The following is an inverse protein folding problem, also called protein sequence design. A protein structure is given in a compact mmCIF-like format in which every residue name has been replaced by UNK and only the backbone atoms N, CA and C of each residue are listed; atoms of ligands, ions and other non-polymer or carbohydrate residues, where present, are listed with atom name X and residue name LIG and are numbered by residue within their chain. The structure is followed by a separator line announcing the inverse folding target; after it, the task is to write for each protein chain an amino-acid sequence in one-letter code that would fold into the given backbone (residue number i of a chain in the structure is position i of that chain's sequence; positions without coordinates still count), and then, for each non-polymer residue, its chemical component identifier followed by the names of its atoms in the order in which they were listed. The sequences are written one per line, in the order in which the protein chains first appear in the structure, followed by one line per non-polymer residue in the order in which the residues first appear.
data_IF_459229268639
#
_entry.id   IF_459229268639
#
_cell.length_a   1.000
_cell.length_b   1.000
_cell.length_c   1.000
_cell.angle_alpha   90.00
_cell.angle_beta   90.00
_cell.angle_gamma   90.00
#
_symmetry.space_group_name_H-M   'P 1'
#
loop_
_entity.id
_entity.type
_entity.pdbx_description
1 polymer ?
#
# COMPACT_ATOMS: atom_id res chain seq x y z
N UNK A 1 -12.16 1.17 -27.59
CA UNK A 1 -11.67 0.75 -26.56
C UNK A 1 -12.90 0.20 -26.18
N UNK A 2 -13.87 -0.73 -26.34
CA UNK A 2 -14.58 -0.83 -25.16
C UNK A 2 -14.34 -1.15 -23.77
N UNK A 3 -15.27 -0.71 -23.22
CA UNK A 3 -14.58 -1.02 -21.52
C UNK A 3 -14.98 -2.65 -21.59
N UNK A 4 -13.77 -2.91 -20.48
CA UNK A 4 -13.67 -4.20 -20.33
C UNK A 4 -14.72 -4.28 -18.70
N UNK A 5 -16.00 -4.36 -19.43
CA UNK A 5 -17.33 -4.09 -18.78
C UNK A 5 -16.91 -5.53 -17.79
N UNK A 6 -16.90 -5.14 -16.46
CA UNK A 6 -16.85 -6.29 -15.22
C UNK A 6 -17.65 -7.32 -15.47
N UNK A 7 -16.81 -8.89 -15.64
CA UNK A 7 -17.91 -9.82 -15.78
C UNK A 7 -18.19 -10.45 -14.95
N UNK A 8 -20.00 -9.98 -15.40
CA UNK A 8 -21.24 -10.09 -13.54
C UNK A 8 -20.74 -11.29 -13.14
N UNK A 9 -21.34 -12.29 -14.15
CA UNK A 9 -20.49 -13.69 -13.79
C UNK A 9 -19.71 -14.42 -13.33
N UNK A 10 -18.63 -13.74 -13.69
CA UNK A 10 -17.03 -13.69 -12.51
C UNK A 10 -17.22 -13.54 -11.26
N UNK A 11 -17.67 -12.24 -11.44
CA UNK A 11 -18.12 -11.42 -10.06
C UNK A 11 -18.73 -12.11 -9.14
N UNK A 12 -20.31 -12.37 -9.75
CA UNK A 12 -21.17 -13.60 -8.84
C UNK A 12 -20.47 -14.74 -8.50
N UNK A 13 -19.63 -15.59 -9.14
CA UNK A 13 -18.88 -16.38 -8.67
C UNK A 13 -17.93 -16.42 -7.90
N UNK A 14 -17.45 -15.26 -8.03
CA UNK A 14 -16.54 -14.89 -6.61
C UNK A 14 -16.95 -14.64 -5.22
N UNK A 15 -18.24 -14.26 -5.47
CA UNK A 15 -18.91 -13.82 -3.76
C UNK A 15 -19.67 -15.57 -3.46
N UNK A 16 -19.81 -15.95 -4.36
CA UNK A 16 -20.44 -17.67 -4.27
C UNK A 16 -19.52 -18.04 -3.57
N UNK A 17 -18.41 -18.11 -3.58
CA UNK A 17 -16.79 -18.88 -2.92
C UNK A 17 -16.90 -18.57 -1.74
N UNK A 18 -16.71 -16.74 -1.61
CA UNK A 18 -16.42 -16.49 -0.53
C UNK A 18 -17.66 -17.04 0.43
N UNK A 19 -18.39 -16.88 0.10
CA UNK A 19 -19.86 -17.42 1.38
C UNK A 19 -19.44 -18.60 1.78
N UNK A 20 -18.73 -19.69 0.99
CA UNK A 20 -18.17 -20.83 1.15
C UNK A 20 -17.34 -20.82 1.89
N UNK A 21 -16.49 -19.62 2.24
CA UNK A 21 -15.19 -19.90 3.25
C UNK A 21 -15.66 -20.11 4.67
N UNK A 22 -15.25 -21.28 5.46
CA UNK A 22 -15.65 -21.43 6.61
C UNK A 22 -15.14 -20.64 7.65
N UNK A 23 -15.47 -19.56 8.24
CA UNK A 23 -14.98 -18.71 9.39
C UNK A 23 -15.34 -18.91 10.69
N UNK A 24 -14.83 -18.74 11.50
CA UNK A 24 -15.47 -18.69 12.84
C UNK A 24 -16.13 -17.50 13.84
N UNK A 25 -15.81 -16.17 13.47
CA UNK A 25 -16.13 -14.77 12.75
C UNK A 25 -16.84 -14.39 11.45
N UNK A 26 -17.81 -13.01 11.39
CA UNK A 26 -17.71 -12.85 10.00
C UNK A 26 -16.58 -11.99 10.18
N UNK A 27 -16.47 -12.35 8.36
CA UNK A 27 -15.13 -11.42 7.92
C UNK A 27 -15.37 -10.26 6.47
N UNK A 28 -14.90 -9.15 6.31
CA UNK A 28 -15.01 -8.64 5.25
C UNK A 28 -14.11 -8.94 4.27
N UNK A 29 -14.38 -8.49 2.60
CA UNK A 29 -13.48 -7.90 2.02
C UNK A 29 -13.41 -6.81 1.16
N UNK A 30 -12.62 -6.23 1.35
CA UNK A 30 -12.46 -4.54 1.08
C UNK A 30 -11.65 -4.93 -0.61
N UNK A 31 -12.38 -3.63 -1.89
CA UNK A 31 -12.08 -3.40 -2.47
C UNK A 31 -11.22 -1.69 -2.47
N UNK A 32 -10.21 -1.73 -2.99
CA UNK A 32 -9.14 -0.30 -2.85
C UNK A 32 -8.25 -0.34 -4.01
N UNK A 33 -7.91 1.36 -4.11
CA UNK A 33 -6.81 1.12 -4.98
C UNK A 33 -7.08 1.75 -6.48
N UNK A 34 -6.81 1.89 -7.17
CA UNK A 34 -6.59 2.77 -8.51
C UNK A 34 -8.41 2.11 -9.46
N UNK A 35 -8.28 0.62 -9.04
CA UNK A 35 -9.22 0.26 -9.92
C UNK A 35 -10.73 0.38 -9.15
N UNK A 36 -10.71 0.69 -7.72
CA UNK A 36 -11.83 0.91 -7.20
C UNK A 36 -12.51 2.25 -7.49
N UNK A 37 -11.24 3.36 -7.26
CA UNK A 37 -11.62 4.43 -7.25
C UNK A 37 -12.11 5.26 -9.15
N UNK A 38 -11.73 4.60 -10.09
CA UNK A 38 -12.18 4.48 -11.59
C UNK A 38 -10.99 5.28 -12.04
N UNK A 39 -9.83 5.72 -11.33
CA UNK A 39 -8.88 6.48 -12.14
C UNK A 39 -7.37 5.19 -12.52
N UNK A 40 -7.97 4.36 -12.63
CA UNK A 40 -7.16 3.16 -13.10
C UNK A 40 -6.62 3.17 -14.68
N UNK A 41 -5.34 2.92 -15.32
CA UNK A 41 -4.92 2.04 -15.56
C UNK A 41 -4.14 0.92 -16.29
N UNK A 42 -3.83 0.35 -17.46
CA UNK A 42 -3.96 -0.97 -17.76
C UNK A 42 -2.98 -1.73 -16.97
N UNK A 43 -2.37 -0.94 -16.84
CA UNK A 43 -1.37 -1.52 -15.62
C UNK A 43 -1.59 -1.61 -13.79
N UNK A 44 -3.12 -1.31 -13.87
CA UNK A 44 -3.42 -0.98 -12.70
C UNK A 44 -4.09 -2.66 -11.96
N UNK A 45 -3.51 -3.20 -10.29
CA UNK A 45 -4.21 -4.18 -9.91
C UNK A 45 -5.63 -4.20 -9.02
N UNK A 46 -6.13 -5.45 -9.11
CA UNK A 46 -7.22 -5.40 -8.27
C UNK A 46 -6.60 -5.46 -7.28
N UNK A 47 -6.86 -5.13 -6.02
CA UNK A 47 -6.78 -4.64 -4.45
C UNK A 47 -7.45 -4.87 -3.81
N UNK A 48 -7.30 -6.15 -2.68
CA UNK A 48 -8.33 -6.43 -1.33
C UNK A 48 -7.76 -6.23 -0.38
N UNK A 49 -8.44 -5.91 0.54
CA UNK A 49 -7.96 -5.91 2.01
C UNK A 49 -9.40 -7.08 3.00
N UNK A 50 -8.62 -7.84 3.12
CA UNK A 50 -9.05 -9.39 4.13
C UNK A 50 -9.05 -8.65 5.79
N UNK A 51 -10.80 -7.78 5.83
CA UNK A 51 -10.97 -7.75 7.40
C UNK A 51 -11.28 -9.12 8.35
N UNK A 52 -10.35 -9.65 8.83
CA UNK A 52 -11.29 -10.74 9.95
C UNK A 52 -10.60 -10.70 11.13
N UNK A 53 -11.22 -11.49 11.79
CA UNK A 53 -10.81 -11.40 13.52
C UNK A 53 -9.75 -12.36 13.66
N UNK A 54 -8.39 -12.02 14.51
CA UNK A 54 -7.52 -12.34 14.74
C UNK A 54 -7.14 -13.84 14.59
N UNK A 55 -8.06 -14.72 15.23
CA UNK A 55 -8.18 -15.98 15.20
C UNK A 55 -8.21 -17.08 14.21
N UNK A 56 -8.97 -15.99 12.75
CA UNK A 56 -8.92 -17.03 11.60
C UNK A 56 -7.84 -16.23 10.52
N UNK A 57 -7.61 -14.61 11.20
CA UNK A 57 -6.20 -14.15 10.42
C UNK A 57 -4.91 -15.45 10.30
N UNK A 58 -4.57 -15.95 12.19
CA UNK A 58 -3.66 -16.98 11.69
C UNK A 58 -4.31 -17.98 11.50
N UNK A 59 -4.49 -18.57 10.66
CA UNK A 59 -4.76 -19.91 9.84
C UNK A 59 -4.77 -19.48 8.73
N UNK A 60 -3.66 -20.40 8.12
CA UNK A 60 -3.09 -20.21 6.48
C UNK A 60 -4.30 -20.42 5.49
N UNK A 61 -5.39 -21.62 5.94
CA UNK A 61 -5.84 -22.28 5.59
C UNK A 61 -7.24 -21.00 5.11
N UNK A 62 -7.59 -20.53 6.12
CA UNK A 62 -8.52 -19.49 5.83
C UNK A 62 -7.92 -18.30 4.98
N UNK A 63 -7.32 -17.97 4.83
CA UNK A 63 -6.56 -17.02 4.07
C UNK A 63 -6.10 -17.35 2.52
N UNK A 64 -5.94 -18.77 3.00
CA UNK A 64 -5.34 -18.95 1.27
C UNK A 64 -6.88 -19.49 0.68
N UNK A 65 -8.00 -19.71 1.04
CA UNK A 65 -9.01 -20.18 0.47
C UNK A 65 -9.94 -18.82 0.30
N UNK A 66 -9.54 -18.05 0.84
CA UNK A 66 -10.06 -16.10 0.42
C UNK A 66 -8.96 -15.53 -0.72
N UNK A 67 -7.77 -16.04 -0.81
CA UNK A 67 -6.85 -15.55 -1.91
C UNK A 67 -6.79 -16.64 -3.22
N UNK A 68 -7.27 -17.94 -3.20
CA UNK A 68 -7.94 -18.58 -4.23
C UNK A 68 -8.96 -18.25 -4.68
N UNK A 69 -10.32 -17.50 -4.12
CA UNK A 69 -11.80 -17.39 -4.61
C UNK A 69 -11.46 -15.82 -4.88
N UNK A 70 -10.26 -14.91 -4.58
CA UNK A 70 -9.86 -13.88 -5.08
C UNK A 70 -9.22 -13.93 -6.34
N UNK A 71 -9.00 -14.91 -6.83
CA UNK A 71 -7.62 -14.93 -7.82
C UNK A 71 -8.41 -15.45 -9.33
N UNK A 72 -10.08 -15.71 -9.31
CA UNK A 72 -10.32 -16.47 -10.49
C UNK A 72 -10.50 -14.84 -11.08
N UNK A 73 -10.29 -13.28 -10.37
CA UNK A 73 -10.20 -12.40 -10.92
C UNK A 73 -9.21 -12.06 -11.73
N UNK A 74 -7.94 -12.64 -11.64
CA UNK A 74 -7.06 -12.61 -12.40
C UNK A 74 -6.94 -12.53 -14.24
N UNK A 75 -8.32 -13.26 -14.37
CA UNK A 75 -8.50 -12.97 -15.91
C UNK A 75 -8.89 -11.38 -16.45
N UNK A 76 -8.83 -10.58 -15.65
CA UNK A 76 -9.09 -9.22 -15.81
C UNK A 76 -8.38 -8.57 -15.05
N UNK A 77 -7.41 -8.58 -14.20
CA UNK A 77 -6.18 -7.86 -13.84
C UNK A 77 -5.35 -8.99 -12.77
N UNK A 78 -4.10 -8.34 -12.34
CA UNK A 78 -4.06 -9.38 -11.05
C UNK A 78 -4.10 -8.73 -9.68
N UNK A 79 -4.27 -9.89 -9.03
CA UNK A 79 -4.98 -9.77 -7.54
C UNK A 79 -4.14 -9.72 -6.76
N UNK A 80 -4.27 -9.02 -5.56
CA UNK A 80 -3.25 -8.79 -4.67
C UNK A 80 -4.10 -8.34 -3.32
N UNK A 81 -3.90 -9.29 -2.42
CA UNK A 81 -4.60 -9.49 -0.95
C UNK A 81 -3.71 -8.83 0.09
N UNK A 82 -4.31 -7.86 0.80
CA UNK A 82 -3.73 -7.86 2.27
C UNK A 82 -4.49 -8.53 3.21
N UNK A 83 -4.49 -9.07 4.39
CA UNK A 83 -4.88 -9.68 5.19
C UNK A 83 -4.69 -9.01 6.24
N UNK A 84 -5.26 -8.61 7.42
CA UNK A 84 -5.32 -7.90 8.62
C UNK A 84 -6.48 -7.81 9.49
N UNK A 85 -6.30 -7.65 11.35
CA UNK A 85 -7.18 -7.43 11.82
C UNK A 85 -7.90 -6.29 12.26
N UNK A 86 -9.00 -6.14 12.80
CA UNK A 86 -9.98 -4.99 12.81
C UNK A 86 -8.78 -3.93 14.02
N UNK A 87 -8.40 -4.48 15.02
CA UNK A 87 -7.66 -3.73 15.97
C UNK A 87 -6.07 -3.78 15.56
N UNK A 88 -5.28 -4.10 14.77
CA UNK A 88 -4.44 -3.39 14.10
C UNK A 88 -4.68 -2.53 13.25
N UNK A 89 -5.72 -2.13 12.34
CA UNK A 89 -6.35 -1.50 11.12
C UNK A 89 -7.39 -0.45 12.49
N UNK A 90 -7.88 -0.32 13.13
CA UNK A 90 -8.36 0.55 14.54
C UNK A 90 -7.04 1.82 15.05
N UNK A 91 -5.83 0.70 15.74
CA UNK A 91 -4.61 1.16 15.82
C UNK A 91 -3.81 2.19 14.88
N UNK A 92 -3.64 2.23 13.88
CA UNK A 92 -3.03 2.52 12.58
C UNK A 92 -3.95 4.18 12.02
N UNK A 93 -4.92 3.74 11.98
CA UNK A 93 -5.75 4.81 11.46
C UNK A 93 -6.10 6.01 12.67
N UNK A 94 -5.65 5.49 14.12
CA UNK A 94 -5.68 6.41 15.16
C UNK A 94 -4.76 7.17 15.31
N UNK A 95 -3.34 6.56 14.29
CA UNK A 95 -2.35 7.31 14.48
C UNK A 95 -1.89 7.92 12.65
N UNK A 96 -3.23 8.21 12.21
CA UNK A 96 -2.90 8.59 10.74
C UNK A 96 -1.65 7.95 9.96
N UNK A 97 -2.06 6.37 9.90
CA UNK A 97 -0.78 5.96 9.07
C UNK A 97 -1.31 5.91 7.75
N UNK A 98 -0.34 6.19 6.31
CA UNK A 98 -1.23 6.68 5.03
C UNK A 98 -1.79 5.04 4.67
N UNK A 99 -1.31 4.12 4.61
CA UNK A 99 -2.28 3.01 4.10
C UNK A 99 -3.28 3.07 4.93
N UNK A 100 -3.57 3.04 5.95
CA UNK A 100 -5.30 3.01 6.66
C UNK A 100 -6.00 4.08 6.42
N UNK A 101 -5.34 5.37 6.33
CA UNK A 101 -6.31 6.50 5.46
C UNK A 101 -6.45 6.21 4.29
N UNK A 102 -5.87 5.69 3.14
CA UNK A 102 -5.97 5.61 2.06
C UNK A 102 -7.36 4.59 2.17
N UNK A 103 -6.98 3.36 2.94
CA UNK A 103 -8.10 2.17 2.53
C UNK A 103 -9.68 2.65 3.60
N UNK A 104 -9.68 3.45 4.47
CA UNK A 104 -10.74 4.08 5.32
C UNK A 104 -11.26 5.18 3.98
N UNK A 105 -10.72 6.09 3.26
CA UNK A 105 -11.43 6.82 2.74
C UNK A 105 -11.62 6.49 0.96
N UNK A 106 -11.02 5.41 0.67
CA UNK A 106 -11.36 5.12 -0.87
C UNK A 106 -11.73 3.23 -0.99
N UNK A 107 -11.78 2.66 0.26
CA UNK A 107 -12.23 1.47 -0.08
C UNK A 107 -13.63 0.94 -0.23
N UNK A 108 -14.25 0.16 -0.84
CA UNK A 108 -15.32 -0.32 -0.64
C UNK A 108 -15.60 -1.41 -0.27
N UNK A 109 -16.90 -1.92 0.09
CA UNK A 109 -16.97 -3.41 0.71
C UNK A 109 -17.53 -4.26 -0.60
N UNK A 110 -16.24 -5.16 -0.80
CA UNK A 110 -16.32 -6.03 -2.13
C UNK A 110 -17.65 -7.55 -1.57
N UNK A 111 -17.08 -8.02 -0.42
CA UNK A 111 -17.70 -8.73 0.32
C UNK A 111 -18.27 -8.59 2.43
N UNK A 112 -18.90 -9.06 2.21
CA UNK A 112 -19.65 -9.46 3.93
C UNK A 112 -19.96 -8.13 4.45
N UNK A 113 -20.41 -8.09 5.33
CA UNK A 113 -21.14 -6.72 6.44
C UNK A 113 -20.48 -6.52 7.92
N UNK A 114 -21.17 -5.62 8.27
CA UNK A 114 -20.66 -4.96 9.69
C UNK A 114 -19.71 -4.28 10.26
N UNK A 115 -18.53 -5.49 9.87
CA UNK A 115 -16.71 -4.61 10.65
C UNK A 115 -16.50 -3.01 10.16
N UNK A 116 -16.92 -3.11 8.66
CA UNK A 116 -15.73 -2.30 7.98
C UNK A 116 -16.82 -0.56 8.87
N UNK A 117 -18.76 -0.83 8.68
CA UNK A 117 -19.16 -0.23 8.99
C UNK A 117 -19.26 0.84 10.30
N UNK A 118 -18.63 -0.19 11.19
CA UNK A 118 -18.21 0.44 12.93
C UNK A 118 -16.63 1.19 12.94
N UNK A 119 -15.70 0.58 11.76
CA UNK A 119 -14.74 1.07 11.79
C UNK A 119 -14.45 2.52 10.78
N UNK A 120 -15.34 2.79 9.93
CA UNK A 120 -15.88 4.07 9.49
C UNK A 120 -16.45 5.15 10.17
N UNK A 121 -17.63 3.94 11.15
CA UNK A 121 -18.00 5.19 12.28
C UNK A 121 -16.70 5.55 13.28
N UNK A 122 -15.78 4.73 13.65
CA UNK A 122 -14.87 5.06 14.59
C UNK A 122 -14.12 5.73 13.49
N UNK A 123 -13.51 6.03 12.47
CA UNK A 123 -12.73 6.77 11.50
C UNK A 123 -12.93 8.66 11.62
N UNK A 124 -14.58 8.76 11.31
CA UNK A 124 -14.87 10.20 11.23
C UNK A 124 -14.98 10.65 12.42
N UNK A 125 -14.81 9.96 13.77
CA UNK A 125 -14.41 10.44 14.77
C UNK A 125 -13.07 10.91 14.96
N UNK A 126 -12.13 10.30 14.25
CA UNK A 126 -10.62 10.38 14.22
C UNK A 126 -10.20 11.07 13.07
N UNK A 127 -10.90 11.34 12.28
CA UNK A 127 -10.42 11.87 10.86
C UNK A 127 -9.66 14.01 10.81
N UNK A 128 -10.40 14.22 11.76
CA UNK A 128 -10.10 15.59 11.80
C UNK A 128 -9.06 15.57 13.67
N UNK A 129 -8.60 14.90 13.98
CA UNK A 129 -7.96 14.72 15.38
C UNK A 129 -6.53 15.28 14.45
N UNK A 130 -5.26 16.47 15.43
CA UNK A 130 -4.47 16.93 15.26
C UNK A 130 -3.56 15.61 15.70
N UNK A 131 -2.86 15.13 14.81
CA UNK A 131 -1.42 14.41 15.17
C UNK A 131 -0.71 15.19 15.16
N UNK A 132 0.58 14.67 15.87
CA UNK A 132 1.80 15.16 16.17
C UNK A 132 2.92 15.14 14.72
N UNK A 133 3.02 15.86 14.40
CA UNK A 133 4.05 15.61 12.93
C UNK A 133 5.08 15.09 13.38
N UNK A 134 5.35 14.67 14.51
CA UNK A 134 6.93 14.13 15.35
C UNK A 134 6.37 12.69 15.61
N UNK A 135 5.42 12.39 16.07
CA UNK A 135 4.66 11.12 16.21
C UNK A 135 4.09 10.45 15.27
N UNK A 136 3.82 10.41 14.48
CA UNK A 136 3.70 10.27 12.40
C UNK A 136 4.66 10.24 12.27
N UNK A 137 5.82 10.68 12.23
CA UNK A 137 7.26 10.70 11.63
C UNK A 137 7.80 9.19 12.36
N UNK A 138 7.84 9.45 13.54
CA UNK A 138 8.37 8.38 14.07
C UNK A 138 7.71 6.92 14.05
N UNK A 139 6.59 6.84 13.76
CA UNK A 139 6.08 5.84 13.37
C UNK A 139 6.17 5.36 11.99
N UNK A 140 6.31 6.32 10.84
CA UNK A 140 6.74 5.74 9.99
C UNK A 140 8.27 5.42 9.72
N UNK A 141 8.97 6.22 10.32
CA UNK A 141 10.28 5.88 10.71
C UNK A 141 10.56 4.37 10.92
N UNK A 142 9.89 3.93 11.79
CA UNK A 142 9.72 2.37 12.84
C UNK A 142 8.89 1.60 11.69
N UNK A 143 7.88 1.63 10.71
CA UNK A 143 7.33 0.88 9.55
C UNK A 143 9.08 0.52 8.26
N UNK A 144 9.51 1.65 8.35
CA UNK A 144 10.81 1.76 7.57
C UNK A 144 11.62 0.39 7.68
N UNK A 145 12.21 0.63 9.29
CA UNK A 145 12.76 -0.25 9.72
C UNK A 145 12.46 -1.80 10.13
N UNK A 146 11.02 -1.97 10.04
CA UNK A 146 10.49 -2.68 9.85
C UNK A 146 10.60 -3.50 8.03
N UNK A 147 10.31 -2.51 7.69
CA UNK A 147 10.70 -3.33 6.00
C UNK A 147 12.09 -3.69 5.69
N UNK A 148 12.97 -2.94 6.13
CA UNK A 148 14.64 -2.97 5.95
C UNK A 148 14.55 -4.01 6.27
N UNK A 149 14.31 -4.72 7.63
CA UNK A 149 14.42 -6.02 8.20
C UNK A 149 13.92 -7.35 7.72
N UNK A 150 12.88 -7.34 6.37
CA UNK A 150 11.68 -8.40 5.91
C UNK A 150 13.25 -8.24 4.72
N UNK A 151 13.61 -10.36 5.00
CA UNK A 151 13.91 -10.71 3.76
C UNK A 151 13.03 -10.97 2.43
N UNK A 152 13.47 -10.56 1.66
CA UNK A 152 12.72 -10.86 0.31
C UNK A 152 12.78 -11.80 0.02
N UNK A 153 11.86 -12.47 -0.68
CA UNK A 153 11.98 -13.76 -1.45
C UNK A 153 11.79 -13.65 -2.83
N UNK A 154 11.33 -12.87 -3.50
CA UNK A 154 11.65 -12.83 -4.67
C UNK A 154 12.05 -11.03 -5.47
N UNK A 155 12.71 -11.09 -6.44
CA UNK A 155 12.85 -9.46 -7.24
C UNK A 155 11.90 -9.19 -7.16
N UNK A 156 10.52 -9.13 -7.73
CA UNK A 156 9.35 -8.39 -7.06
C UNK A 156 8.73 -8.34 -5.32
N UNK A 157 9.52 -9.10 -4.24
CA UNK A 157 9.37 -8.25 -3.30
C UNK A 157 10.49 -7.55 -2.92
N UNK A 158 11.66 -7.44 -3.18
CA UNK A 158 12.70 -6.82 -3.21
C UNK A 158 12.33 -5.45 -3.76
N UNK A 159 11.90 -5.07 -4.89
CA UNK A 159 11.39 -3.82 -5.81
C UNK A 159 10.42 -3.15 -5.03
N UNK A 160 9.41 -4.09 -4.27
CA UNK A 160 7.84 -3.45 -3.34
C UNK A 160 8.90 -3.06 -2.38
N UNK A 161 9.64 -3.86 -1.37
CA UNK A 161 9.97 -3.47 -0.57
C UNK A 161 10.80 -1.76 -0.29
N UNK A 162 11.78 -1.61 -1.30
CA UNK A 162 12.63 -0.62 -2.24
C UNK A 162 11.29 0.59 -2.23
N UNK A 163 10.37 0.20 -2.99
CA UNK A 163 9.30 1.52 -3.23
C UNK A 163 8.83 1.83 -2.04
N UNK A 164 8.44 0.80 -1.27
CA UNK A 164 7.91 1.39 -0.02
C UNK A 164 8.97 1.97 0.95
N UNK A 165 9.55 1.59 1.05
CA UNK A 165 10.72 2.54 1.77
C UNK A 165 11.04 3.82 1.58
N UNK A 166 11.08 3.99 -0.10
CA UNK A 166 10.95 5.21 -0.50
C UNK A 166 10.12 6.11 -0.48
N UNK A 167 9.10 5.50 -0.66
CA UNK A 167 7.82 6.06 -0.42
C UNK A 167 7.54 6.58 0.85
N UNK A 168 7.69 5.81 2.18
CA UNK A 168 7.63 6.65 3.60
C UNK A 168 8.92 7.55 3.98
N UNK A 169 9.80 7.83 3.58
CA UNK A 169 10.90 8.47 3.25
C UNK A 169 10.09 9.93 2.89
N UNK A 170 9.30 10.33 1.84
CA UNK A 170 8.91 11.06 0.88
C UNK A 170 7.68 12.00 1.55
N UNK A 171 6.92 10.68 1.94
CA UNK A 171 6.06 10.98 3.18
C UNK A 171 6.53 11.77 4.83
N UNK A 172 7.80 11.27 4.98
CA UNK A 172 8.00 12.16 6.24
C UNK A 172 8.74 13.21 5.98
N UNK A 173 9.32 13.49 4.61
CA UNK A 173 9.83 14.90 4.20
C UNK A 173 8.80 15.83 4.00
N UNK A 174 7.78 15.45 2.95
CA UNK A 174 6.69 15.98 3.47
C UNK A 174 5.83 16.54 4.64
N UNK A 175 5.64 15.94 5.64
CA UNK A 175 4.84 15.79 6.75
C UNK A 175 5.85 16.80 7.73
N UNK A 176 7.12 17.49 7.45
CA UNK A 176 7.79 17.95 7.97
C UNK A 176 8.05 19.45 7.13
N UNK A 177 8.27 19.70 5.67
CA UNK A 177 8.43 20.70 5.46
C UNK A 177 7.06 21.30 4.82
N UNK A 178 6.06 20.21 4.39
CA UNK A 178 4.90 21.21 3.99
C UNK A 178 3.86 21.44 5.31
N UNK A 179 3.90 22.57 5.23
CA UNK A 179 2.43 23.48 6.58
C UNK A 179 1.30 23.96 5.41
N UNK A 180 1.23 23.81 4.86
CA UNK A 180 -0.48 24.51 4.20
C UNK A 180 -1.47 23.39 3.70
N UNK A 181 -0.92 22.33 3.56
CA UNK A 181 -1.89 20.91 3.83
C UNK A 181 -2.06 20.52 4.90
N UNK A 182 -3.34 19.80 5.54
CA UNK A 182 -3.55 19.14 6.36
C UNK A 182 -2.72 17.47 6.34
N UNK A 183 -2.62 16.81 7.87
CA UNK A 183 -1.58 15.40 7.64
C UNK A 183 -2.62 14.92 7.21
N UNK A 184 -4.10 14.47 7.15
CA UNK A 184 -5.27 13.46 6.51
C UNK A 184 -4.70 14.23 4.89
N UNK A 185 -4.96 15.15 4.72
CA UNK A 185 -4.27 15.69 2.63
C UNK A 185 -3.34 14.96 2.38
N UNK A 186 -2.03 15.24 2.78
CA UNK A 186 -0.50 14.55 2.85
C UNK A 186 -0.46 13.13 2.54
N UNK A 187 -1.10 12.98 3.70
CA UNK A 187 -1.39 11.08 3.66
C UNK A 187 -2.37 10.26 2.49
N UNK A 188 -3.33 10.75 2.66
CA UNK A 188 -4.11 10.84 1.34
C UNK A 188 -3.47 10.40 -0.47
N UNK A 189 -2.37 11.43 -0.36
CA UNK A 189 -1.03 11.37 -1.35
C UNK A 189 -0.13 10.10 -1.24
N UNK A 190 -0.54 9.05 -0.51
CA UNK A 190 0.26 8.06 -0.50
C UNK A 190 -0.47 6.97 -1.85
N UNK A 191 -0.71 7.65 -2.72
CA UNK A 191 -1.06 7.26 -4.02
C UNK A 191 0.55 6.93 -4.87
N UNK A 192 0.98 6.60 -5.07
CA UNK A 192 2.35 6.47 -5.40
C UNK A 192 2.71 7.17 -6.47
N UNK A 193 1.79 6.75 -7.72
CA UNK A 193 1.75 7.79 -8.76
C UNK A 193 1.34 9.82 -8.59
N UNK A 194 0.57 10.22 -7.31
CA UNK A 194 0.19 11.29 -7.00
C UNK A 194 1.84 11.72 -6.53
N UNK A 195 2.63 11.55 -5.55
CA UNK A 195 3.97 11.83 -5.19
C UNK A 195 4.70 12.84 -6.48
N UNK A 196 4.91 11.75 -7.36
CA UNK A 196 5.79 12.47 -8.65
C UNK A 196 5.40 14.07 -8.70
N UNK A 197 4.30 14.08 -9.12
CA UNK A 197 3.53 15.21 -9.52
C UNK A 197 3.76 16.05 -8.25
N UNK A 198 3.05 15.87 -7.26
CA UNK A 198 3.36 16.72 -5.93
C UNK A 198 4.47 17.63 -5.66
N UNK A 199 5.40 16.55 -5.89
CA UNK A 199 6.65 17.52 -5.50
C UNK A 199 7.07 18.02 -6.27
N UNK A 200 7.02 17.73 -7.94
CA UNK A 200 7.77 18.61 -9.28
C UNK A 200 6.63 19.62 -9.91
N UNK A 201 5.45 19.54 -9.21
CA UNK A 201 4.59 20.77 -10.06
C UNK A 201 4.26 21.43 -8.49
N UNK A 202 3.55 20.89 -7.29
CA UNK A 202 3.10 21.57 -6.56
C UNK A 202 4.56 22.21 -5.60
N UNK A 203 5.53 21.47 -5.21
CA UNK A 203 6.56 22.18 -4.32
C UNK A 203 7.74 22.36 -4.94
N UNK A 204 7.60 22.57 -6.16
CA UNK A 204 8.78 22.36 -7.19
C UNK A 204 10.34 23.32 -6.54
N UNK A 205 9.98 24.29 -5.85
CA UNK A 205 10.73 25.63 -5.20
C UNK A 205 11.28 25.13 -3.83
N UNK A 206 10.60 24.02 -3.38
CA UNK A 206 10.88 23.85 -1.65
C UNK A 206 11.69 22.49 -1.80
N UNK A 207 11.67 21.85 -3.12
CA UNK A 207 11.94 20.70 -2.63
C UNK A 207 13.83 20.96 -2.75
N UNK A 208 14.74 19.97 -2.09
CA UNK A 208 16.42 19.63 -2.25
C UNK A 208 16.85 18.83 -3.26
N UNK A 209 18.45 18.75 -3.71
CA UNK A 209 18.65 17.72 -4.36
C UNK A 209 18.57 16.47 -3.88
N UNK A 210 18.15 16.15 -2.59
CA UNK A 210 18.58 14.99 -2.28
C UNK A 210 17.05 14.71 -2.52
N UNK A 211 15.95 15.24 -2.20
CA UNK A 211 14.52 15.18 -2.50
C UNK A 211 13.77 14.72 -3.67
N UNK A 212 15.13 15.81 -4.80
CA UNK A 212 14.63 15.39 -6.33
C UNK A 212 15.25 13.80 -6.56
N UNK A 213 16.31 13.60 -6.65
CA UNK A 213 16.87 11.90 -6.20
C UNK A 213 15.85 11.10 -5.58
N UNK A 214 15.19 11.44 -4.62
CA UNK A 214 14.47 10.26 -3.84
C UNK A 214 12.93 10.16 -5.01
N UNK A 215 12.44 11.28 -5.70
CA UNK A 215 11.85 10.74 -6.49
C UNK A 215 12.18 10.23 -7.74
N UNK A 216 13.74 10.28 -8.36
CA UNK A 216 13.89 9.77 -9.31
C UNK A 216 13.94 7.98 -9.24
N UNK A 217 14.49 7.72 -8.30
CA UNK A 217 14.48 6.11 -7.30
C UNK A 217 13.24 5.89 -7.49
N UNK A 218 12.10 6.62 -7.32
CA UNK A 218 11.02 6.08 -6.63
C UNK A 218 9.83 6.04 -7.75
N UNK A 219 10.65 7.12 -8.98
CA UNK A 219 9.91 6.62 -10.44
C UNK A 219 10.43 5.32 -11.27
N UNK A 220 11.67 5.25 -11.30
CA UNK A 220 12.04 3.99 -11.04
C UNK A 220 11.87 2.56 -10.91
N UNK A 221 11.51 2.48 -9.21
CA UNK A 221 11.16 1.66 -8.81
C UNK A 221 9.71 1.31 -9.36
N UNK A 222 9.11 2.46 -9.56
CA UNK A 222 7.66 2.14 -10.12
C UNK A 222 8.13 1.34 -11.21
N UNK A 223 8.51 1.69 -11.84
CA UNK A 223 9.04 1.18 -13.34
C UNK A 223 9.71 -0.02 -13.52
N UNK A 224 10.22 -0.61 -12.70
CA UNK A 224 10.87 -1.82 -12.52
C UNK A 224 9.97 -3.01 -11.52
N UNK A 225 8.89 -2.53 -10.55
CA UNK A 225 7.86 -3.04 -10.37
C UNK A 225 6.48 -3.49 -11.76
N UNK A 226 6.52 -2.47 -12.27
CA UNK A 226 5.52 -2.79 -13.40
C UNK A 226 6.27 -3.86 -14.55
N UNK A 227 8.01 -3.91 -14.77
CA UNK A 227 8.23 -4.57 -15.34
C UNK A 227 8.16 -6.27 -15.12
N UNK A 228 8.75 -6.21 -13.75
CA UNK A 228 8.36 -7.62 -13.08
C UNK A 228 7.38 -8.24 -12.98
N UNK A 229 6.00 -7.09 -13.14
CA UNK A 229 4.93 -7.56 -13.17
C UNK A 229 4.21 -8.65 -14.50
N UNK A 230 5.09 -7.80 -15.63
CA UNK A 230 5.00 -8.38 -17.21
C UNK A 230 5.89 -9.16 -17.28
N UNK A 231 6.88 -10.00 -16.06
CA UNK A 231 7.63 -11.02 -16.03
C UNK A 231 8.54 -10.57 -17.42
N UNK A 232 9.00 -8.83 -17.53
CA UNK A 232 10.16 -9.15 -18.21
C UNK A 232 11.45 -9.17 -17.62
N UNK A 233 12.81 -9.59 -18.08
CA UNK A 233 14.22 -9.35 -17.87
C UNK A 233 14.17 -8.13 -17.11
N UNK A 234 14.87 -8.12 -16.04
CA UNK A 234 14.87 -7.70 -15.06
C UNK A 234 16.70 -7.40 -14.48
N UNK A 235 17.41 -6.63 -14.75
CA UNK A 235 18.81 -6.06 -14.50
C UNK A 235 18.74 -6.47 -12.85
N UNK A 236 19.39 -7.16 -12.41
CA UNK A 236 19.64 -7.46 -11.14
C UNK A 236 20.76 -6.11 -10.36
N UNK A 237 21.73 -5.63 -11.58
CA UNK A 237 22.58 -4.68 -10.94
C UNK A 237 21.26 -3.00 -10.81
N UNK A 238 20.63 -2.99 -11.71
CA UNK A 238 19.63 -1.86 -11.68
C UNK A 238 19.46 -1.66 -10.26
N UNK A 239 18.65 -2.85 -9.65
CA UNK A 239 18.09 -2.82 -8.62
C UNK A 239 19.27 -2.43 -7.11
N UNK A 240 20.24 -3.39 -7.40
CA UNK A 240 21.84 -3.02 -6.51
C UNK A 240 21.64 -1.68 -6.62
N UNK A 241 21.95 -0.89 -7.39
CA UNK A 241 21.95 0.42 -7.88
C UNK A 241 20.75 1.37 -7.23
N UNK A 242 20.11 1.10 -7.54
CA UNK A 242 18.53 2.17 -6.66
C UNK A 242 18.86 1.81 -4.65
N UNK A 243 19.15 0.77 -4.49
CA UNK A 243 19.12 0.35 -3.09
C UNK A 243 20.39 0.95 -2.65
N UNK A 244 21.41 0.66 -3.05
CA UNK A 244 22.76 1.80 -2.29
C UNK A 244 22.15 3.14 -2.37
N UNK A 245 21.70 3.69 -4.13
CA UNK A 245 21.22 4.92 -3.77
C UNK A 245 19.88 5.80 -2.79
N UNK A 246 19.13 4.58 -2.64
CA UNK A 246 18.26 5.06 -1.52
C UNK A 246 18.48 4.86 0.32
N UNK A 247 19.51 3.58 0.36
CA UNK A 247 20.23 3.82 1.56
C UNK A 247 21.64 5.36 1.72
N UNK A 248 22.21 5.92 0.36
CA UNK A 248 23.13 6.61 0.35
C UNK A 248 22.53 8.31 0.94
N UNK A 249 20.56 8.21 0.22
CA UNK A 249 19.86 9.32 0.42
C UNK A 249 19.43 9.66 1.53
N UNK A 250 19.24 8.47 2.07
CA UNK A 250 19.02 7.94 3.68
C UNK A 250 19.67 8.57 4.63
N UNK A 251 21.21 8.72 4.64
CA UNK A 251 22.02 8.63 5.44
C UNK A 251 22.60 7.68 5.94
N UNK A 252 21.85 6.29 5.96
CA UNK A 252 21.04 5.06 6.52
C UNK A 252 22.20 4.35 6.50
N UNK A 253 23.23 4.53 7.69
CA UNK A 253 24.69 3.74 8.03
C UNK A 253 24.46 2.34 8.32
N UNK A 254 23.24 1.66 8.67
CA UNK A 254 22.85 0.54 9.48
C UNK A 254 22.38 -0.16 8.57
N UNK A 255 21.90 0.53 7.16
CA UNK A 255 21.56 -0.59 6.35
C UNK A 255 22.79 -0.92 5.31
N UNK A 256 23.53 -0.51 5.34
CA UNK A 256 25.04 -1.04 5.07
C UNK A 256 25.45 -2.07 5.98
N UNK A 257 25.23 -2.43 6.74
CA UNK A 257 25.47 -3.65 7.96
C UNK A 257 25.26 -4.75 7.47
N UNK A 258 23.76 -4.80 6.90
CA UNK A 258 22.66 -5.98 6.47
C UNK A 258 22.37 -6.66 5.27
N UNK A 259 23.68 -5.53 4.52
CA UNK A 259 23.89 -5.85 2.84
C UNK A 259 24.91 -7.30 2.79
N UNK A 260 25.68 -7.22 4.19
CA UNK A 260 26.30 -8.59 3.62
C UNK A 260 26.29 -9.43 5.08
N UNK A 261 24.94 -9.82 5.24
CA UNK A 261 24.82 -10.79 6.17
C UNK A 261 23.68 -11.82 5.54
#
# INVERSE_FOLDING_TARGET
MEYEALNPSLYAQVLDDLELVNSHKPFQVLFYGSRERGDFNEDSDLNFYLLAHSTDQMKASFVDSIAKALSKLEVVAPVNMIAGDSDSLKHRFKIHEPGSIQLLENASVFFGEGIWEDLQTEWKRFRNQIISKKDLSHYLDKRIRFFKQQTSKSIKDEISQLERICTLTLHIWAIKNIDDLSLPELLMMDIPSQIYPLFTQLYSSEIDETVLELLLVQAQLQKLKKDARWKREINREEIHELKYKLISLRKDEEFLLNLWA
#
